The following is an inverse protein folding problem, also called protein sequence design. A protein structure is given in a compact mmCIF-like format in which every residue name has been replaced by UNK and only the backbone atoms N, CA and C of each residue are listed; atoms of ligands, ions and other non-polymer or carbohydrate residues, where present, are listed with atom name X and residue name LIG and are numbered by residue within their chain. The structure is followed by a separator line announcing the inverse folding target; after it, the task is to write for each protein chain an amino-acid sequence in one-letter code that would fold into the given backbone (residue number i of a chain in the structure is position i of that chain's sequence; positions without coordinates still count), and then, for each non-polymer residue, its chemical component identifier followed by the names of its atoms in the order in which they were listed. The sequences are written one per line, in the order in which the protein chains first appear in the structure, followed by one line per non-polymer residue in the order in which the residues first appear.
data_IF_834658540528
#
_entry.id   IF_834658540528
#
_cell.length_a   1.000
_cell.length_b   1.000
_cell.length_c   1.000
_cell.angle_alpha   90.00
_cell.angle_beta   90.00
_cell.angle_gamma   90.00
#
_symmetry.space_group_name_H-M   'P 1'
#
loop_
_entity.id
_entity.type
_entity.pdbx_description
1 polymer ?
#
# COMPACT_ATOMS: atom_id res chain seq x y z
N UNK A 1 -55.03 -4.40 -29.88
CA UNK A 1 -54.54 -5.55 -29.20
C UNK A 1 -52.86 -5.13 -29.21
N UNK A 2 -52.21 -4.22 -28.22
CA UNK A 2 -51.52 -4.80 -27.26
C UNK A 2 -50.87 -6.08 -27.68
N UNK A 3 -49.20 -6.04 -27.85
CA UNK A 3 -48.11 -7.11 -27.21
C UNK A 3 -46.99 -6.11 -27.34
N UNK A 4 -46.46 -5.63 -26.20
CA UNK A 4 -45.59 -5.90 -24.75
C UNK A 4 -44.54 -5.84 -25.57
N UNK A 5 -43.15 -4.73 -25.14
CA UNK A 5 -41.97 -4.95 -24.39
C UNK A 5 -40.78 -5.43 -25.63
N UNK A 6 -39.79 -4.78 -25.36
CA UNK A 6 -38.81 -5.03 -25.77
C UNK A 6 -37.58 -3.86 -25.87
N UNK A 7 -37.76 -3.43 -24.40
CA UNK A 7 -36.88 -2.84 -23.84
C UNK A 7 -35.83 -3.92 -24.02
N UNK A 8 -34.45 -3.92 -24.94
CA UNK A 8 -33.31 -4.18 -24.98
C UNK A 8 -32.59 -3.41 -23.81
N UNK A 9 -32.44 -3.78 -22.71
CA UNK A 9 -32.02 -3.15 -21.46
C UNK A 9 -30.58 -4.38 -21.62
N UNK A 10 -29.46 -3.65 -22.58
CA UNK A 10 -27.97 -4.17 -22.49
C UNK A 10 -28.05 -4.30 -21.50
N UNK A 11 -27.68 -4.55 -20.23
CA UNK A 11 -26.63 -4.02 -19.22
C UNK A 11 -25.60 -4.38 -19.69
N UNK A 12 -24.65 -3.37 -20.14
CA UNK A 12 -23.18 -3.26 -19.98
C UNK A 12 -22.41 -3.35 -18.97
N UNK A 13 -22.44 -5.01 -18.46
CA UNK A 13 -21.28 -5.28 -17.22
C UNK A 13 -20.20 -4.65 -17.81
N UNK A 14 -19.96 -3.63 -16.87
CA UNK A 14 -18.63 -3.01 -16.91
C UNK A 14 -17.78 -3.71 -16.14
N UNK A 15 -17.45 -4.55 -16.62
CA UNK A 15 -15.86 -5.77 -16.13
C UNK A 15 -15.03 -4.27 -15.53
N UNK A 16 -15.03 -4.06 -14.39
CA UNK A 16 -14.30 -3.40 -13.22
C UNK A 16 -12.74 -4.22 -13.81
N UNK A 17 -12.03 -3.63 -14.25
CA UNK A 17 -10.46 -4.47 -14.49
C UNK A 17 -9.81 -4.25 -12.86
N UNK A 18 -9.91 -5.26 -12.18
CA UNK A 18 -9.01 -5.20 -11.30
C UNK A 18 -7.50 -5.27 -11.29
N UNK A 19 -7.29 -3.87 -11.53
CA UNK A 19 -5.92 -3.43 -11.33
C UNK A 19 -5.17 -4.39 -10.50
N UNK A 20 -4.39 -5.51 -10.49
CA UNK A 20 -3.95 -5.97 -9.14
C UNK A 20 -2.70 -5.53 -9.02
N UNK A 21 -2.39 -4.77 -7.73
CA UNK A 21 -1.59 -4.38 -6.93
C UNK A 21 -0.05 -4.95 -7.11
N UNK A 22 0.68 -4.88 -7.89
CA UNK A 22 2.13 -5.97 -7.34
C UNK A 22 3.07 -5.65 -6.06
N UNK A 23 2.12 -5.77 -5.46
CA UNK A 23 3.11 -5.16 -3.64
C UNK A 23 4.48 -5.78 -4.01
N UNK A 24 4.92 -7.39 -4.08
CA UNK A 24 6.32 -7.34 -4.30
C UNK A 24 6.89 -6.50 -5.01
N UNK A 25 6.53 -5.87 -6.22
CA UNK A 25 7.27 -4.72 -6.83
C UNK A 25 7.24 -3.52 -6.01
N UNK A 26 6.17 -2.97 -5.66
CA UNK A 26 6.35 -1.85 -4.30
C UNK A 26 7.48 -1.94 -3.28
N UNK A 27 7.90 -3.37 -2.89
CA UNK A 27 8.55 -3.67 -1.70
C UNK A 27 9.90 -3.39 -2.25
N UNK A 28 9.92 -3.86 -3.48
CA UNK A 28 11.41 -3.44 -3.97
C UNK A 28 12.18 -1.94 -3.67
N UNK A 29 11.11 -0.92 -3.52
CA UNK A 29 11.96 0.54 -3.28
C UNK A 29 12.21 0.24 -1.92
N UNK A 30 11.65 -0.63 -0.76
CA UNK A 30 11.55 -0.18 0.47
C UNK A 30 13.22 -1.12 0.60
N UNK A 31 13.86 -2.43 -0.21
CA UNK A 31 14.81 -3.33 0.40
C UNK A 31 16.09 -2.42 0.61
N UNK A 32 16.17 -1.07 0.09
CA UNK A 32 17.84 -0.51 -0.04
C UNK A 32 18.05 0.40 1.49
N UNK A 33 16.55 0.40 2.34
CA UNK A 33 16.88 0.91 3.78
C UNK A 33 16.34 -0.15 4.82
N UNK A 34 15.37 -1.05 4.26
CA UNK A 34 14.48 -1.92 5.28
C UNK A 34 15.11 -3.40 4.67
N UNK A 35 16.05 -3.73 3.91
CA UNK A 35 16.35 -5.37 3.77
C UNK A 35 15.57 -5.70 2.81
N UNK A 36 15.90 -7.19 2.67
CA UNK A 36 15.12 -8.02 1.92
C UNK A 36 14.00 -8.66 2.58
N UNK A 37 14.21 -9.00 3.62
CA UNK A 37 13.50 -9.48 4.53
C UNK A 37 13.08 -8.60 5.55
N UNK A 38 12.96 -7.35 5.67
CA UNK A 38 12.53 -6.31 6.47
C UNK A 38 12.94 -6.50 7.89
N UNK A 39 14.16 -7.05 7.92
CA UNK A 39 15.07 -7.11 9.60
C UNK A 39 16.26 -6.15 9.92
N UNK A 40 16.47 -5.07 8.61
CA UNK A 40 17.20 -4.08 8.48
C UNK A 40 16.67 -2.65 9.66
N UNK A 41 17.31 -2.02 10.89
CA UNK A 41 16.87 -1.24 11.03
C UNK A 41 17.59 0.35 10.27
N UNK A 42 16.94 0.61 9.73
CA UNK A 42 17.36 2.18 8.77
C UNK A 42 17.99 2.89 9.68
N UNK A 43 19.17 4.07 9.09
CA UNK A 43 19.81 4.64 10.14
C UNK A 43 20.00 4.60 11.55
N UNK A 44 20.08 2.81 11.73
CA UNK A 44 20.02 2.83 13.25
C UNK A 44 19.25 2.90 14.43
N UNK A 45 18.00 3.16 13.74
CA UNK A 45 16.91 3.40 14.29
C UNK A 45 15.57 1.55 14.00
N UNK A 46 15.67 1.11 15.39
CA UNK A 46 15.05 0.16 15.90
C UNK A 46 13.58 0.22 15.33
N UNK A 47 13.07 0.96 15.61
CA UNK A 47 11.89 1.59 15.63
C UNK A 47 11.48 0.89 14.18
N UNK A 48 12.26 1.04 13.29
CA UNK A 48 12.20 1.26 11.75
C UNK A 48 12.15 -0.01 11.19
N UNK A 49 12.58 -1.41 12.18
CA UNK A 49 12.30 -2.42 11.69
C UNK A 49 10.87 -2.87 11.33
N UNK A 50 10.69 -3.57 10.40
CA UNK A 50 9.02 -4.12 9.62
C UNK A 50 8.71 -5.19 10.01
N UNK A 51 9.79 -6.59 9.86
CA UNK A 51 9.46 -7.88 10.05
C UNK A 51 9.18 -7.69 11.38
N UNK A 52 8.21 -8.76 11.33
CA UNK A 52 7.24 -9.00 12.41
C UNK A 52 6.17 -8.05 13.41
N UNK A 53 5.97 -7.09 12.29
CA UNK A 53 4.20 -6.23 12.43
C UNK A 53 3.22 -6.72 11.47
N UNK A 54 2.28 -6.19 12.64
CA UNK A 54 0.93 -6.56 11.63
C UNK A 54 0.38 -5.68 10.16
N UNK A 55 -0.45 -6.23 9.51
CA UNK A 55 -0.81 -5.18 8.32
C UNK A 55 -0.89 -4.16 8.97
N UNK A 56 -1.86 -4.32 9.53
CA UNK A 56 -2.78 -2.61 10.04
C UNK A 56 -1.71 -1.70 11.01
N UNK A 57 -0.72 -2.30 11.96
CA UNK A 57 0.54 -1.59 12.58
C UNK A 57 1.18 -0.63 10.99
N UNK A 58 1.02 -1.45 9.90
CA UNK A 58 1.73 -1.05 8.88
C UNK A 58 1.51 -0.24 8.42
N UNK A 59 -0.13 -0.34 7.81
CA UNK A 59 -0.77 0.52 7.03
C UNK A 59 -1.10 1.77 7.69
N UNK A 60 -1.10 1.68 9.08
CA UNK A 60 -1.22 2.81 9.96
C UNK A 60 -0.16 3.88 9.79
N UNK A 61 0.34 2.89 9.92
CA UNK A 61 2.20 3.81 9.95
C UNK A 61 2.32 4.49 8.78
N UNK A 62 2.20 3.76 7.83
CA UNK A 62 2.36 4.25 6.11
C UNK A 62 1.82 5.42 6.03
N UNK A 63 -0.09 5.43 6.19
CA UNK A 63 -0.88 6.43 6.14
C UNK A 63 -0.11 7.69 6.85
N UNK A 64 0.07 8.07 8.34
CA UNK A 64 0.25 9.18 9.07
C UNK A 64 1.29 9.60 7.98
N UNK A 65 2.22 8.38 8.14
CA UNK A 65 3.65 9.22 7.11
C UNK A 65 3.62 10.04 6.12
N UNK A 66 2.48 9.40 5.12
CA UNK A 66 2.11 10.27 3.96
C UNK A 66 1.63 11.04 3.99
N UNK A 67 0.08 11.26 5.13
CA UNK A 67 -0.42 12.78 5.59
C UNK A 67 0.65 13.55 6.05
N UNK A 68 2.08 13.44 6.78
CA UNK A 68 2.77 14.12 7.29
C UNK A 68 2.51 13.83 9.16
N UNK A 69 1.45 13.55 9.06
CA UNK A 69 1.03 13.15 11.23
C UNK A 69 1.78 12.19 11.84
N UNK A 70 2.63 11.57 11.32
CA UNK A 70 3.78 10.72 11.40
C UNK A 70 5.02 11.74 12.19
N UNK A 71 5.64 11.39 13.18
CA UNK A 71 6.84 12.15 13.73
C UNK A 71 7.26 12.76 12.49
N UNK A 72 7.71 14.03 12.97
CA UNK A 72 8.13 15.51 11.96
C UNK A 72 9.83 15.39 12.01
N UNK A 73 10.49 14.13 11.70
CA UNK A 73 12.00 14.17 11.64
C UNK A 73 12.82 13.78 10.40
N UNK A 74 14.19 13.84 10.26
CA UNK A 74 14.58 13.81 8.72
C UNK A 74 14.45 11.98 8.42
N UNK A 75 14.51 11.78 9.20
CA UNK A 75 14.17 10.03 8.65
C UNK A 75 12.95 10.05 8.03
N UNK A 76 11.57 10.66 8.79
CA UNK A 76 10.41 10.26 8.26
C UNK A 76 10.27 11.04 6.69
N UNK A 77 10.68 12.10 6.99
CA UNK A 77 10.71 13.23 5.78
C UNK A 77 11.31 11.86 4.41
N UNK A 78 12.64 11.68 4.68
CA UNK A 78 12.73 10.76 3.54
C UNK A 78 11.91 9.44 3.36
N UNK A 79 11.03 9.02 4.06
CA UNK A 79 9.94 8.08 3.78
C UNK A 79 8.85 8.59 3.16
N UNK A 80 8.63 9.71 4.03
CA UNK A 80 7.35 10.62 3.02
C UNK A 80 7.48 10.41 1.93
N UNK A 81 9.08 11.24 0.92
CA UNK A 81 8.98 11.33 -0.49
C UNK A 81 9.07 9.58 -0.93
N UNK A 82 9.17 8.39 -0.47
CA UNK A 82 9.47 7.54 -0.86
C UNK A 82 7.90 6.88 -1.34
N UNK A 83 6.95 7.19 -0.22
CA UNK A 83 5.61 6.59 -0.40
C UNK A 83 4.71 7.60 -0.90
N UNK A 84 4.43 8.82 -1.22
CA UNK A 84 3.75 10.08 -1.32
C UNK A 84 3.30 9.75 -2.46
N UNK A 85 3.16 8.86 -3.25
CA UNK A 85 2.83 8.66 -4.84
C UNK A 85 2.01 7.38 -4.81
N UNK A 86 1.96 6.49 -3.14
CA UNK A 86 1.40 5.30 -2.94
C UNK A 86 -0.05 6.02 -3.18
N UNK A 87 -1.14 5.13 -3.16
CA UNK A 87 -2.21 4.63 -3.01
C UNK A 87 -2.78 4.09 -2.13
N UNK A 88 -4.31 4.33 -1.66
CA UNK A 88 -4.32 3.68 -0.42
C UNK A 88 -4.37 2.09 -0.83
N UNK A 89 -4.71 1.77 -1.68
CA UNK A 89 -4.94 0.29 -2.19
C UNK A 89 -2.92 -0.44 -2.30
N UNK A 90 -2.12 0.73 -3.19
CA UNK A 90 -0.69 0.23 -2.58
C UNK A 90 -0.55 0.24 -1.23
N UNK A 91 -0.45 1.41 -0.64
CA UNK A 91 -0.01 1.00 0.82
C UNK A 91 -0.70 -0.32 1.68
N UNK A 92 -2.23 -0.77 1.37
CA UNK A 92 -2.54 -1.63 1.55
C UNK A 92 -2.51 -3.04 1.23
N UNK A 93 -1.87 -3.08 -0.09
CA UNK A 93 -1.20 -4.43 -0.49
C UNK A 93 0.27 -4.68 -0.55
N UNK A 94 0.99 -3.13 -0.08
CA UNK A 94 2.64 -3.35 0.21
C UNK A 94 2.40 -3.67 1.94
N UNK A 95 1.61 -3.21 2.73
CA UNK A 95 1.37 -3.54 4.10
C UNK A 95 1.07 -5.12 4.74
N UNK A 96 0.38 -5.47 4.16
CA UNK A 96 0.19 -7.56 3.65
C UNK A 96 1.43 -8.02 3.06
N UNK A 97 2.05 -7.43 1.94
CA UNK A 97 3.19 -8.29 1.65
C UNK A 97 3.98 -8.25 2.97
N UNK A 98 4.56 -7.29 3.66
CA UNK A 98 5.29 -6.73 4.37
C UNK A 98 4.90 -7.50 5.76
N UNK A 99 3.94 -7.68 6.09
CA UNK A 99 3.83 -8.53 7.80
C UNK A 99 3.51 -10.02 7.09
N UNK A 100 4.02 -10.57 6.12
CA UNK A 100 4.34 -12.30 5.94
C UNK A 100 5.55 -12.59 5.87
N UNK A 101 6.47 -11.46 5.38
CA UNK A 101 8.23 -11.22 6.00
C UNK A 101 8.87 -11.61 6.96
#
# INVERSE_FOLDING_TARGET
MKFLVSLFFTCVCLVASEAKVDAQQLYKKCVGCHGKDAKHAPYERPAGILHGRTQEELKLIMLMIRSGEYKNDKINKIMTKSIKNFSDTDIDAVSEYISKL
#
